data_IF_801384899010
#
_entry.id   IF_801384899010
#
_cell.length_a   1.000
_cell.length_b   1.000
_cell.length_c   1.000
_cell.angle_alpha   90.00
_cell.angle_beta   90.00
_cell.angle_gamma   90.00
#
_symmetry.space_group_name_H-M   'P 1'
#
loop_
_entity.id
_entity.type
_entity.pdbx_description
1 polymer ?
#
# COMPACT_ATOMS: atom_id res chain seq x y z
N UNK A 1 5.38 18.15 -4.98
CA UNK A 1 5.63 16.67 -5.94
C UNK A 1 6.87 15.91 -5.02
N UNK A 2 5.88 14.29 -4.85
CA UNK A 2 6.71 13.64 -3.53
C UNK A 2 8.09 13.32 -4.42
N UNK A 3 9.46 13.54 -3.28
CA UNK A 3 10.47 12.54 -3.31
C UNK A 3 10.37 11.50 -3.82
N UNK A 4 11.44 10.95 -4.94
CA UNK A 4 11.66 9.91 -5.24
C UNK A 4 11.90 8.94 -4.17
N UNK A 5 11.70 8.05 -3.89
CA UNK A 5 12.30 6.93 -2.73
C UNK A 5 12.02 5.83 -3.20
N UNK A 6 13.53 5.01 -2.92
CA UNK A 6 13.53 3.34 -3.30
C UNK A 6 12.20 2.54 -2.38
N UNK A 7 11.16 1.68 -3.34
CA UNK A 7 9.91 1.32 -2.54
C UNK A 7 10.07 -0.06 -2.70
N UNK A 8 9.72 -1.06 -1.91
CA UNK A 8 9.32 -2.30 -1.86
C UNK A 8 9.17 -3.09 -3.09
N UNK A 9 7.59 -2.02 -3.01
CA UNK A 9 6.75 -2.78 -4.77
C UNK A 9 5.84 -3.50 -4.57
N UNK A 10 6.02 -4.39 -3.29
CA UNK A 10 4.82 -5.54 -3.32
C UNK A 10 4.40 -5.93 -1.85
N UNK A 11 4.71 -4.80 -1.05
CA UNK A 11 4.51 -4.35 0.41
C UNK A 11 3.27 -4.76 1.22
N UNK A 12 2.98 -6.24 1.24
CA UNK A 12 1.96 -7.13 2.05
C UNK A 12 2.04 -8.29 3.11
N UNK A 13 1.61 -8.71 3.97
CA UNK A 13 1.78 -9.72 4.84
C UNK A 13 2.49 -10.78 4.33
N UNK A 14 2.18 -11.39 3.28
CA UNK A 14 3.01 -12.47 2.65
C UNK A 14 4.09 -12.26 2.62
N UNK A 15 4.70 -10.83 2.42
CA UNK A 15 6.51 -10.63 2.32
C UNK A 15 6.90 -9.82 3.13
N UNK A 16 6.56 -10.12 4.20
CA UNK A 16 7.07 -9.32 5.69
C UNK A 16 6.77 -10.46 6.76
N UNK A 17 7.90 -10.94 7.56
CA UNK A 17 7.56 -11.47 9.32
C UNK A 17 8.93 -11.25 10.14
N UNK A 18 9.01 -12.36 11.00
CA UNK A 18 10.48 -11.73 11.73
C UNK A 18 11.27 -13.49 12.19
N UNK A 19 12.21 -12.92 12.47
CA UNK A 19 13.21 -14.02 13.28
C UNK A 19 12.75 -14.44 14.84
N UNK A 20 13.31 -15.32 14.66
CA UNK A 20 13.10 -15.76 16.24
C UNK A 20 13.48 -14.69 17.29
N UNK A 21 14.68 -14.31 17.00
CA UNK A 21 14.52 -13.01 18.07
C UNK A 21 13.50 -11.62 18.15
N UNK A 22 12.45 -12.02 17.58
CA UNK A 22 11.30 -10.70 17.11
C UNK A 22 12.19 -9.62 16.27
N UNK A 23 13.00 -10.00 15.59
CA UNK A 23 13.91 -8.60 14.51
C UNK A 23 12.73 -8.69 13.33
N UNK A 24 12.40 -7.70 12.53
CA UNK A 24 11.55 -7.98 11.64
C UNK A 24 12.11 -7.79 10.37
N UNK A 25 11.69 -8.30 9.60
CA UNK A 25 12.44 -8.51 7.92
C UNK A 25 11.13 -7.87 6.83
N UNK A 26 11.83 -7.79 5.45
CA UNK A 26 10.69 -8.13 4.67
C UNK A 26 11.72 -8.61 3.26
N UNK A 27 10.69 -9.25 2.29
CA UNK A 27 11.10 -9.97 1.39
C UNK A 27 10.64 -9.89 0.10
N UNK A 28 10.86 -10.39 -1.11
CA UNK A 28 10.08 -10.51 -2.41
C UNK A 28 10.10 -9.58 -3.36
N UNK A 29 10.96 -7.97 -2.80
CA UNK A 29 10.76 -7.27 -3.39
C UNK A 29 10.62 -6.36 -4.79
N UNK A 30 9.63 -5.98 -5.58
CA UNK A 30 9.28 -5.61 -6.83
C UNK A 30 9.77 -4.04 -6.43
N UNK A 31 11.01 -4.30 -6.09
CA UNK A 31 11.54 -2.65 -6.30
C UNK A 31 11.50 -1.42 -7.77
N UNK A 32 11.44 -0.08 -7.29
CA UNK A 32 11.23 1.09 -8.37
C UNK A 32 11.39 2.22 -7.38
N UNK A 33 11.84 3.21 -7.71
CA UNK A 33 11.87 4.25 -7.26
C UNK A 33 10.11 5.31 -7.24
N UNK A 34 9.45 5.76 -6.47
CA UNK A 34 8.55 6.50 -6.53
C UNK A 34 7.75 7.19 -5.12
N UNK A 35 6.88 7.42 -5.10
CA UNK A 35 6.26 8.13 -3.81
C UNK A 35 6.04 7.13 -3.31
N UNK A 36 6.93 7.14 -1.67
CA UNK A 36 6.76 6.43 -0.69
C UNK A 36 5.21 5.99 0.07
N UNK A 37 4.38 6.84 -0.25
CA UNK A 37 2.93 6.44 0.47
C UNK A 37 2.49 5.24 -0.64
N UNK A 38 2.90 5.36 -2.00
CA UNK A 38 2.72 4.16 -2.56
C UNK A 38 2.45 2.27 -1.86
N UNK A 39 4.12 2.67 -1.40
CA UNK A 39 4.30 1.38 -0.48
C UNK A 39 3.05 1.31 1.06
N UNK A 40 3.19 2.07 1.36
CA UNK A 40 2.00 2.39 2.79
C UNK A 40 1.13 1.75 2.60
N UNK A 41 0.56 2.61 1.41
CA UNK A 41 -0.75 2.40 0.56
C UNK A 41 -1.05 0.78 0.22
N UNK A 42 -0.17 0.20 -0.13
CA UNK A 42 -0.37 -1.49 -0.55
C UNK A 42 -0.43 -2.03 0.68
N UNK A 43 0.41 -1.63 2.15
CA UNK A 43 0.10 -2.58 3.11
C UNK A 43 -0.96 -2.45 3.37
N UNK A 44 -2.27 -1.85 3.12
CA UNK A 44 -3.76 -1.73 3.30
C UNK A 44 -4.87 -2.80 2.49
N UNK A 45 -3.75 -3.11 1.61
CA UNK A 45 -4.78 -4.10 0.45
C UNK A 45 -5.45 -5.40 0.54
N UNK A 46 -4.42 -5.94 1.60
CA UNK A 46 -4.43 -7.22 1.86
C UNK A 46 -4.74 -7.44 3.50
N UNK A 47 -5.21 -6.64 4.01
CA UNK A 47 -5.20 -7.00 5.11
C UNK A 47 -4.91 -5.97 6.57
N UNK A 48 -3.72 -5.27 6.21
CA UNK A 48 -3.02 -4.40 6.22
C UNK A 48 -1.92 -4.83 7.87
N UNK A 49 -1.07 -4.04 8.09
CA UNK A 49 -0.05 -4.38 9.16
C UNK A 49 -0.73 -4.17 10.39
N UNK A 50 0.08 -4.19 12.06
CA UNK A 50 -0.72 -4.45 13.38
C UNK A 50 -0.18 -2.49 13.45
N UNK A 51 -1.34 -1.86 14.25
CA UNK A 51 -1.23 -0.24 14.66
C UNK A 51 0.54 0.23 14.80
N UNK A 52 1.48 -0.68 15.41
CA UNK A 52 2.10 -0.25 15.94
C UNK A 52 3.31 -0.53 14.92
N UNK A 53 2.93 -0.89 13.57
CA UNK A 53 3.53 -0.72 12.45
C UNK A 53 3.64 0.94 11.61
N UNK A 54 1.91 1.20 11.58
CA UNK A 54 1.73 2.18 11.25
C UNK A 54 2.25 3.42 12.31
N UNK A 55 2.44 3.36 13.32
CA UNK A 55 2.83 4.51 14.03
C UNK A 55 4.58 4.48 14.45
N UNK A 56 4.97 3.36 14.12
CA UNK A 56 6.64 3.61 14.07
C UNK A 56 6.45 4.08 12.89
N UNK A 57 6.19 3.58 11.62
CA UNK A 57 6.28 4.73 10.14
C UNK A 57 6.20 5.94 10.51
N UNK A 58 5.11 6.60 11.11
CA UNK A 58 4.70 8.13 10.92
C UNK A 58 5.38 8.31 12.21
N UNK A 59 6.37 7.88 13.08
CA UNK A 59 7.33 8.98 14.04
C UNK A 59 8.33 8.63 13.36
N UNK A 60 8.70 8.30 12.44
CA UNK A 60 10.13 8.70 11.45
C UNK A 60 9.77 9.85 10.24
N UNK A 61 8.19 9.47 9.60
CA UNK A 61 7.89 10.45 8.99
C UNK A 61 6.73 10.62 8.78
N UNK A 62 6.48 11.66 8.95
CA UNK A 62 4.64 11.61 9.02
C UNK A 62 4.46 11.68 7.52
N UNK A 63 3.30 11.18 7.32
CA UNK A 63 2.28 11.32 5.92
C UNK A 63 1.79 12.38 5.44
N UNK A 64 1.98 12.80 5.17
CA UNK A 64 1.01 14.13 4.32
C UNK A 64 -0.05 14.47 4.27
N UNK A 65 -0.68 15.41 4.49
CA UNK A 65 -2.03 15.51 4.36
C UNK A 65 -3.10 15.07 3.39
N UNK A 66 -4.20 14.65 3.21
CA UNK A 66 -4.36 13.85 2.47
C UNK A 66 -4.79 12.68 1.87
N UNK A 67 -3.28 11.63 3.28
CA UNK A 67 -2.99 10.36 2.07
C UNK A 67 -4.13 9.56 1.93
N UNK A 68 -5.23 9.62 2.59
CA UNK A 68 -6.13 8.69 2.86
C UNK A 68 -7.22 8.42 1.53
N UNK A 69 -7.24 9.90 1.17
CA UNK A 69 -7.38 9.99 -0.77
C UNK A 69 -6.70 9.59 -1.35
N UNK A 70 -5.36 9.75 -1.46
CA UNK A 70 -4.41 8.90 -2.26
C UNK A 70 -3.97 7.90 -2.01
N UNK A 71 -4.25 7.31 -0.80
CA UNK A 71 -4.17 5.86 -0.51
C UNK A 71 -4.80 5.14 -1.30
N UNK A 72 -6.64 5.52 -1.55
CA UNK A 72 -7.46 5.08 -2.52
C UNK A 72 -7.02 4.73 -4.11
N UNK A 73 -6.29 6.20 -4.26
CA UNK A 73 -5.98 6.52 -5.42
C UNK A 73 -4.63 5.20 -6.06
N UNK A 74 -3.60 5.00 -5.35
CA UNK A 74 -2.15 4.12 -5.29
C UNK A 74 -3.45 2.63 -5.58
N UNK A 75 -4.33 2.01 -4.60
CA UNK A 75 -4.31 1.08 -4.64
C UNK A 75 -5.19 0.85 -5.43
N UNK A 76 -5.82 1.97 -6.08
CA UNK A 76 -6.79 1.29 -7.06
C UNK A 76 -6.25 0.80 -8.18
N UNK A 77 -4.96 1.31 -8.65
CA UNK A 77 -3.92 0.80 -9.35
C UNK A 77 -4.13 -0.66 -9.31
N UNK A 78 -3.31 -0.92 -8.18
CA UNK A 78 -3.43 -2.89 -8.16
C UNK A 78 -4.60 -3.38 -7.61
N UNK A 79 -5.38 -2.79 -7.59
CA UNK A 79 -6.75 -3.23 -7.87
C UNK A 79 -7.41 -3.57 -9.27
N UNK A 80 -6.90 -3.03 -10.06
CA UNK A 80 -7.04 -2.83 -12.04
C UNK A 80 -6.23 -4.01 -12.06
N UNK A 81 -4.68 -4.05 -11.87
CA UNK A 81 -3.93 -4.96 -12.24
C UNK A 81 -4.27 -6.35 -11.85
N UNK A 82 -4.52 -6.40 -10.83
CA UNK A 82 -4.95 -7.67 -10.15
C UNK A 82 -6.52 -8.17 -10.39
N UNK A 83 -7.01 -7.51 -11.07
CA UNK A 83 -8.65 -7.80 -12.31
C UNK A 83 -8.18 -8.53 -13.60
N UNK A 84 -7.11 -7.74 -13.89
CA UNK A 84 -6.63 -8.00 -15.60
C UNK A 84 -5.86 -9.41 -15.10
N UNK A 85 -5.33 -9.52 -13.98
CA UNK A 85 -4.42 -11.09 -14.26
C UNK A 85 -5.36 -12.19 -13.46
N UNK A 86 -6.31 -12.06 -12.50
CA UNK A 86 -7.13 -13.01 -11.70
C UNK A 86 -8.38 -12.90 -12.06
N UNK A 87 -8.83 -11.81 -12.47
CA UNK A 87 -10.19 -11.68 -12.87
C UNK A 87 -11.59 -11.21 -11.44
N UNK A 88 -12.83 -11.58 -11.73
CA UNK A 88 -13.64 -10.87 -11.25
C UNK A 88 -13.71 -10.10 -10.28
N UNK A 89 -13.49 -10.88 -8.97
CA UNK A 89 -13.11 -10.83 -7.29
C UNK A 89 -12.25 -9.14 -7.22
N UNK A 90 -11.92 -8.89 -8.01
CA UNK A 90 -10.54 -7.69 -7.74
C UNK A 90 -11.92 -6.46 -8.87
N UNK A 91 -12.91 -6.84 -9.28
CA UNK A 91 -13.41 -5.81 -10.42
C UNK A 91 -14.41 -4.85 -9.34
N UNK A 92 -15.23 -5.84 -8.75
CA UNK A 92 -16.14 -5.32 -7.53
C UNK A 92 -15.30 -3.69 -6.73
N UNK A 93 -14.04 -4.44 -5.62
CA UNK A 93 -12.82 -3.62 -5.33
C UNK A 93 -12.63 -2.22 -5.95
N UNK A 94 -11.97 -2.50 -7.65
CA UNK A 94 -11.60 -1.25 -8.12
C UNK A 94 -13.26 -0.27 -8.61
N UNK A 95 -13.95 -0.81 -8.32
CA UNK A 95 -15.62 -0.19 -9.00
C UNK A 95 -15.74 0.68 -7.49
N UNK A 96 -15.58 -0.07 -6.32
CA UNK A 96 -15.71 0.52 -4.86
C UNK A 96 -14.66 1.90 -4.90
N UNK A 97 -13.69 1.60 -5.07
CA UNK A 97 -12.25 2.40 -4.74
C UNK A 97 -13.16 3.68 -5.93
N UNK A 98 -13.42 3.18 -7.24
CA UNK A 98 -13.81 4.81 -7.87
C UNK A 98 -14.99 5.69 -7.30
N UNK A 99 -15.72 4.50 -6.97
CA UNK A 99 -17.12 5.35 -6.62
C UNK A 99 -16.59 6.03 -5.55
N UNK A 100 -15.81 6.11 -4.04
CA UNK A 100 -15.21 6.51 -2.86
C UNK A 100 -14.56 8.05 -3.51
N UNK A 101 -13.24 7.56 -4.98
CA UNK A 101 -13.19 8.85 -5.12
C UNK A 101 -13.85 9.70 -5.87
N UNK A 102 -14.41 9.60 -6.97
CA UNK A 102 -15.88 10.54 -7.28
C UNK A 102 -16.37 11.32 -6.00
N UNK A 103 -16.69 10.60 -5.01
CA UNK A 103 -17.27 10.65 -4.11
C UNK A 103 -16.61 12.59 -3.39
N UNK A 104 -15.13 11.84 -3.50
CA UNK A 104 -14.27 12.87 -2.55
C UNK A 104 -13.97 14.49 -3.04
N UNK A 105 -14.70 14.29 -4.77
CA UNK A 105 -14.33 15.67 -5.64
C UNK A 105 -15.83 16.34 -5.22
#
# INVERSE_FOLDING_TARGET
TPYPSLLHGDLWGGNASHDQAGNPFIFDPASYYGDREADVAFTYMFGGFSPSFYEGYEGEFSLNPGFKTRKILYNLYHELNHFNLFGGGYASSAQSSIHQLVSLL
#
